data_IF_787019589892
#
_entry.id   IF_787019589892
#
_cell.length_a   1.000
_cell.length_b   1.000
_cell.length_c   1.000
_cell.angle_alpha   90.00
_cell.angle_beta   90.00
_cell.angle_gamma   90.00
#
_symmetry.space_group_name_H-M   'P 1'
#
loop_
_entity.id
_entity.type
_entity.pdbx_description
1 polymer ?
#
# COMPACT_ATOMS: atom_id res chain seq x y z
N UNK A 1 -28.65 -7.92 -21.02
CA UNK A 1 -27.34 -8.77 -21.26
C UNK A 1 -26.44 -8.05 -19.98
N UNK A 2 -26.34 -8.98 -19.23
CA UNK A 2 -25.41 -8.84 -18.07
C UNK A 2 -23.79 -9.39 -18.21
N UNK A 3 -22.76 -8.82 -18.27
CA UNK A 3 -21.18 -9.48 -18.78
C UNK A 3 -21.15 -9.14 -17.21
N UNK A 4 -21.08 -10.37 -16.67
CA UNK A 4 -20.52 -10.48 -15.33
C UNK A 4 -18.87 -10.74 -15.61
N UNK A 5 -17.63 -9.36 -15.54
CA UNK A 5 -16.59 -10.44 -15.23
C UNK A 5 -16.32 -11.07 -13.80
N UNK A 6 -15.22 -11.70 -13.72
CA UNK A 6 -14.63 -12.02 -12.44
C UNK A 6 -14.67 -11.00 -10.96
N UNK A 7 -15.16 -9.43 -11.48
CA UNK A 7 -14.73 -9.07 -10.21
C UNK A 7 -16.46 -8.75 -9.86
N UNK A 8 -17.35 -9.40 -9.66
CA UNK A 8 -18.47 -8.91 -9.31
C UNK A 8 -18.67 -7.59 -9.26
N UNK A 9 -18.73 -6.43 -10.64
CA UNK A 9 -19.07 -5.39 -11.16
C UNK A 9 -20.93 -5.15 -11.10
N UNK A 10 -21.15 -5.84 -9.69
CA UNK A 10 -23.18 -5.38 -10.01
C UNK A 10 -23.48 -4.34 -10.10
N UNK A 11 -23.20 -3.24 -10.84
CA UNK A 11 -23.07 -1.69 -10.59
C UNK A 11 -22.37 -0.85 -12.14
N UNK A 12 -22.70 -1.55 -13.25
CA UNK A 12 -22.96 -0.56 -14.59
C UNK A 12 -24.56 0.05 -13.83
N UNK A 13 -24.65 1.05 -12.88
CA UNK A 13 -25.06 2.32 -12.57
C UNK A 13 -25.04 2.83 -13.64
N UNK A 14 -26.06 2.69 -14.57
CA UNK A 14 -26.57 3.73 -15.36
C UNK A 14 -26.23 5.34 -15.37
N UNK A 15 -25.53 5.57 -14.27
CA UNK A 15 -24.52 7.13 -14.04
C UNK A 15 -23.72 7.11 -15.02
N UNK A 16 -23.84 6.89 -16.43
CA UNK A 16 -23.03 7.74 -17.42
C UNK A 16 -22.35 8.84 -17.23
N UNK A 17 -21.54 9.04 -17.16
CA UNK A 17 -20.74 10.29 -16.88
C UNK A 17 -20.90 11.30 -18.54
N UNK A 18 -22.00 11.88 -18.89
CA UNK A 18 -22.10 12.74 -20.33
C UNK A 18 -21.30 13.35 -21.08
N UNK A 19 -19.98 13.36 -20.04
CA UNK A 19 -18.69 14.09 -20.75
C UNK A 19 -17.69 12.77 -21.28
N UNK A 20 -18.05 11.52 -21.02
CA UNK A 20 -17.46 10.61 -21.79
C UNK A 20 -17.46 10.72 -23.32
N UNK A 21 -17.03 10.94 -24.29
CA UNK A 21 -16.55 10.89 -25.62
C UNK A 21 -16.81 9.80 -26.24
N UNK A 22 -16.51 8.35 -25.80
CA UNK A 22 -16.92 7.31 -26.11
C UNK A 22 -16.61 6.08 -25.26
N UNK A 23 -18.03 5.26 -25.01
CA UNK A 23 -18.22 4.23 -24.13
C UNK A 23 -16.60 3.26 -23.80
N UNK A 24 -15.76 3.37 -25.14
CA UNK A 24 -14.63 2.83 -24.79
C UNK A 24 -13.62 3.40 -23.92
N UNK A 25 -13.74 4.88 -23.71
CA UNK A 25 -12.88 5.66 -22.81
C UNK A 25 -13.68 5.57 -21.29
N UNK A 26 -15.10 5.04 -21.25
CA UNK A 26 -15.80 5.19 -19.62
C UNK A 26 -14.94 3.76 -19.42
N UNK A 27 -14.95 2.60 -20.09
CA UNK A 27 -14.86 1.57 -19.83
C UNK A 27 -13.00 1.34 -19.47
N UNK A 28 -12.28 1.74 -20.62
CA UNK A 28 -10.60 2.12 -19.92
C UNK A 28 -10.57 2.93 -18.64
N UNK A 29 -11.20 3.83 -18.15
CA UNK A 29 -11.18 4.75 -16.95
C UNK A 29 -11.52 3.53 -15.84
N UNK A 30 -12.64 3.38 -15.78
CA UNK A 30 -13.22 2.24 -14.71
C UNK A 30 -12.27 1.02 -14.71
N UNK A 31 -11.58 0.38 -15.90
CA UNK A 31 -11.18 -0.61 -15.14
C UNK A 31 -9.73 -0.42 -14.93
N UNK A 32 -8.93 0.72 -15.62
CA UNK A 32 -7.59 1.09 -15.32
C UNK A 32 -7.52 1.31 -13.80
N UNK A 33 -8.84 2.08 -13.52
CA UNK A 33 -8.74 2.57 -11.71
C UNK A 33 -8.72 1.15 -11.16
N UNK A 34 -9.40 0.16 -11.28
CA UNK A 34 -9.64 -1.53 -10.68
C UNK A 34 -8.09 -2.41 -10.63
N UNK A 35 -8.25 -2.19 -11.99
CA UNK A 35 -6.46 -3.35 -11.81
C UNK A 35 -5.54 -2.08 -11.31
N UNK A 36 -5.64 -0.71 -10.86
CA UNK A 36 -4.22 -0.04 -10.45
C UNK A 36 -4.64 0.05 -8.92
N UNK A 37 -5.83 -0.27 -8.08
CA UNK A 37 -6.11 -0.14 -7.19
C UNK A 37 -5.77 -1.41 -6.43
N UNK A 38 -6.40 -2.52 -7.09
CA UNK A 38 -6.14 -3.91 -6.75
C UNK A 38 -4.99 -4.25 -6.90
N UNK A 39 -4.06 -3.75 -7.80
CA UNK A 39 -2.65 -4.38 -8.26
C UNK A 39 -2.34 -3.59 -6.91
N UNK A 40 -2.49 -2.03 -6.70
CA UNK A 40 -1.48 -1.51 -5.32
C UNK A 40 -1.68 -2.05 -3.94
N UNK A 41 -2.81 -2.37 -3.80
CA UNK A 41 -4.26 -3.13 -2.49
C UNK A 41 -2.74 -4.84 -2.69
N UNK A 42 -2.88 -5.28 -3.34
CA UNK A 42 -1.71 -6.77 -3.23
C UNK A 42 -0.57 -6.31 -3.22
N UNK A 43 0.27 -5.42 -3.82
CA UNK A 43 1.69 -5.44 -3.46
C UNK A 43 1.89 -4.63 -1.73
N UNK A 44 1.08 -3.82 -1.50
CA UNK A 44 0.80 -2.99 -0.26
C UNK A 44 0.54 -4.37 0.92
N UNK A 45 -0.38 -4.62 0.79
CA UNK A 45 -0.14 -5.82 1.48
C UNK A 45 0.73 -7.08 1.34
N UNK A 46 1.11 -7.23 0.41
CA UNK A 46 2.51 -8.21 0.30
C UNK A 46 3.64 -7.93 0.84
N UNK A 47 4.13 -6.72 1.50
CA UNK A 47 5.16 -6.39 1.50
C UNK A 47 4.89 -5.75 2.98
N UNK A 48 3.31 -5.31 3.59
CA UNK A 48 2.90 -5.19 4.48
C UNK A 48 2.87 -6.52 5.67
N UNK A 49 2.52 -7.84 4.83
CA UNK A 49 2.67 -9.37 5.72
C UNK A 49 4.12 -9.71 5.64
N UNK A 50 5.15 -9.24 4.72
CA UNK A 50 7.08 -9.96 5.00
C UNK A 50 7.34 -9.07 5.93
N UNK A 51 7.08 -8.11 6.40
CA UNK A 51 7.22 -6.95 7.37
C UNK A 51 7.04 -7.41 9.02
N UNK A 52 5.63 -7.76 9.33
CA UNK A 52 4.96 -8.12 10.50
C UNK A 52 5.34 -9.34 10.63
N UNK A 53 5.90 -10.53 9.52
CA UNK A 53 6.37 -11.77 9.58
C UNK A 53 7.72 -11.55 10.26
N UNK A 54 8.31 -10.49 9.74
CA UNK A 54 10.17 -10.43 10.51
C UNK A 54 9.64 -9.82 11.54
N UNK A 55 9.10 -8.74 11.81
CA UNK A 55 8.58 -7.91 13.17
C UNK A 55 8.09 -9.04 14.09
N UNK A 56 7.24 -10.37 13.99
CA UNK A 56 6.95 -10.85 14.96
C UNK A 56 7.82 -12.03 15.07
N UNK A 57 9.05 -12.25 14.17
CA UNK A 57 10.18 -13.10 14.56
C UNK A 57 11.23 -12.57 15.45
N UNK A 58 11.18 -11.21 15.32
CA UNK A 58 11.89 -10.59 16.19
C UNK A 58 11.70 -10.44 17.59
N UNK A 59 9.93 -9.70 17.60
CA UNK A 59 9.83 -9.93 19.10
C UNK A 59 9.54 -11.15 19.71
N UNK A 60 8.94 -12.33 18.82
CA UNK A 60 8.57 -13.48 19.23
C UNK A 60 9.92 -15.06 20.02
N UNK A 61 11.08 -14.14 19.52
CA UNK A 61 12.30 -14.55 19.90
C UNK A 61 12.94 -13.49 20.60
N UNK A 62 12.47 -12.14 20.51
CA UNK A 62 13.41 -11.59 21.48
C UNK A 62 14.63 -11.08 21.52
N UNK A 63 14.55 -11.00 19.93
CA UNK A 63 16.00 -11.06 19.60
C UNK A 63 17.51 -9.54 19.85
N UNK A 64 16.19 -8.66 20.19
CA UNK A 64 16.26 -7.43 20.66
C UNK A 64 16.44 -6.90 21.86
N UNK A 65 15.70 -7.87 23.13
CA UNK A 65 15.76 -7.45 24.06
C UNK A 65 17.14 -7.60 25.60
N UNK A 66 17.59 -6.29 24.92
CA UNK A 66 19.30 -6.53 25.83
C UNK A 66 18.56 -6.85 27.47
N UNK A 67 17.99 -6.14 27.93
CA UNK A 67 17.49 -6.22 29.11
C UNK A 67 16.98 -7.80 29.94
N UNK A 68 16.70 -9.11 28.95
CA UNK A 68 16.18 -10.27 29.47
C UNK A 68 17.58 -10.88 29.98
N UNK A 69 16.72 -11.88 31.30
CA UNK A 69 17.85 -12.66 32.07
C UNK A 69 18.74 -13.47 30.94
N UNK A 70 18.13 -14.15 30.01
CA UNK A 70 19.01 -15.16 29.06
C UNK A 70 19.48 -13.97 27.71
N UNK A 71 19.92 -13.20 27.88
CA UNK A 71 20.49 -12.38 26.63
C UNK A 71 21.65 -12.80 26.55
N UNK A 72 22.15 -13.61 25.17
CA UNK A 72 23.39 -14.07 24.17
C UNK A 72 23.43 -12.98 23.24
N UNK A 73 24.69 -12.93 23.07
CA UNK A 73 25.45 -12.21 21.88
C UNK A 73 25.28 -12.95 20.52
N UNK A 74 25.02 -13.99 20.42
CA UNK A 74 24.42 -14.50 19.22
C UNK A 74 22.66 -14.17 18.81
N UNK A 75 22.48 -13.92 20.23
CA UNK A 75 20.57 -13.52 19.27
C UNK A 75 20.08 -11.94 19.18
N UNK A 76 21.27 -11.41 19.08
CA UNK A 76 21.48 -10.12 18.81
C UNK A 76 22.09 -10.10 17.35
N UNK A 77 23.09 -11.21 17.03
CA UNK A 77 23.94 -11.47 15.38
C UNK A 77 22.21 -11.60 14.85
N UNK A 78 21.67 -12.93 15.44
CA UNK A 78 20.74 -13.40 14.55
C UNK A 78 19.54 -12.70 14.42
N UNK A 79 19.55 -11.05 15.16
CA UNK A 79 18.40 -10.28 15.21
C UNK A 79 18.70 -9.63 13.78
N UNK A 80 19.80 -9.21 13.50
CA UNK A 80 20.16 -8.18 12.67
C UNK A 80 20.35 -9.65 11.29
N UNK A 81 21.08 -10.54 11.22
CA UNK A 81 20.52 -11.31 10.89
C UNK A 81 19.04 -11.53 9.83
N UNK A 82 17.67 -11.53 10.42
CA UNK A 82 16.31 -11.37 10.24
C UNK A 82 16.23 -10.40 9.44
N UNK A 83 16.84 -9.20 9.93
CA UNK A 83 16.56 -7.98 9.69
C UNK A 83 16.88 -7.81 7.99
N UNK A 84 18.63 -7.72 8.06
CA UNK A 84 19.31 -8.10 6.58
C UNK A 84 18.15 -8.98 5.60
N UNK A 85 18.24 -9.91 5.73
CA UNK A 85 17.40 -11.22 5.12
C UNK A 85 15.97 -10.77 4.34
N UNK A 86 16.01 -9.76 5.51
CA UNK A 86 14.18 -9.55 4.94
C UNK A 86 14.13 -8.69 4.50
N UNK A 87 15.42 -7.57 4.33
CA UNK A 87 15.21 -6.29 3.87
C UNK A 87 16.00 -7.09 2.37
N UNK A 88 16.78 -7.54 2.14
CA UNK A 88 17.28 -7.88 0.84
C UNK A 88 16.21 -8.69 0.14
N UNK A 89 14.93 -9.43 0.88
CA UNK A 89 14.27 -10.19 0.34
C UNK A 89 12.73 -9.40 -0.36
N UNK A 90 12.87 -7.94 0.41
CA UNK A 90 11.96 -6.93 0.33
C UNK A 90 12.43 -5.85 -0.96
N UNK A 91 13.57 -5.75 -1.23
CA UNK A 91 14.17 -4.90 -2.00
C UNK A 91 14.48 -6.03 -3.27
N UNK A 92 14.38 -7.30 -3.46
CA UNK A 92 14.35 -8.00 -4.40
C UNK A 92 13.08 -8.35 -5.07
N UNK A 93 11.91 -8.27 -4.30
CA UNK A 93 10.54 -8.27 -4.20
C UNK A 93 10.04 -7.12 -5.37
N UNK A 94 10.39 -5.80 -4.63
CA UNK A 94 10.63 -4.44 -5.28
C UNK A 94 10.93 -4.18 -6.40
N UNK A 95 11.86 -4.57 -6.79
CA UNK A 95 13.00 -4.61 -8.03
C UNK A 95 12.01 -5.44 -8.87
N UNK A 96 11.61 -6.55 -8.85
CA UNK A 96 10.94 -7.48 -9.71
C UNK A 96 9.70 -6.77 -9.76
N UNK A 97 8.89 -6.12 -9.04
CA UNK A 97 7.38 -5.58 -8.71
C UNK A 97 7.97 -4.04 -10.10
N UNK A 98 9.35 -3.75 -10.10
CA UNK A 98 9.08 -2.32 -11.04
C UNK A 98 9.54 -2.81 -12.19
N UNK A 99 10.30 -3.74 -12.60
CA UNK A 99 10.45 -4.65 -13.66
C UNK A 99 9.17 -5.18 -14.27
N UNK A 100 8.29 -5.39 -13.72
CA UNK A 100 7.46 -6.03 -14.26
C UNK A 100 6.00 -4.78 -14.03
N UNK A 101 6.21 -3.50 -13.94
CA UNK A 101 5.29 -2.76 -14.07
C UNK A 101 5.07 -2.04 -15.94
N UNK A 102 3.95 -2.48 -16.13
CA UNK A 102 3.66 -2.07 -17.39
C UNK A 102 3.10 -0.97 -17.14
N UNK A 103 3.43 0.44 -17.90
CA UNK A 103 2.73 1.61 -18.08
C UNK A 103 3.06 2.64 -16.96
N UNK A 104 3.70 2.36 -15.95
CA UNK A 104 4.56 3.37 -14.80
C UNK A 104 5.99 2.81 -14.78
N UNK A 105 6.89 4.20 -14.16
CA UNK A 105 8.17 3.99 -14.13
C UNK A 105 8.98 3.15 -13.12
N UNK A 106 8.29 3.07 -12.25
CA UNK A 106 8.19 2.19 -10.64
C UNK A 106 6.69 2.41 -10.05
N UNK A 107 6.74 1.60 -8.85
CA UNK A 107 5.75 1.60 -7.78
C UNK A 107 5.25 2.91 -7.34
N UNK A 108 6.27 3.90 -6.99
CA UNK A 108 5.98 5.09 -6.30
C UNK A 108 5.24 6.03 -7.82
N UNK A 109 5.43 5.83 -9.18
CA UNK A 109 4.67 6.65 -10.12
C UNK A 109 3.46 6.07 -10.06
N UNK A 110 3.25 4.78 -9.71
CA UNK A 110 1.81 4.03 -9.93
C UNK A 110 1.08 4.48 -8.22
N UNK A 111 2.34 4.40 -7.30
CA UNK A 111 1.45 5.07 -6.13
C UNK A 111 0.96 6.42 -6.18
N UNK A 112 1.98 7.72 -6.96
CA UNK A 112 1.36 9.02 -7.09
C UNK A 112 0.22 8.97 -8.21
N UNK A 113 0.21 7.82 -9.00
CA UNK A 113 -1.18 8.29 -9.72
C UNK A 113 -2.21 7.47 -9.20
N UNK A 114 -2.48 7.05 -8.60
CA UNK A 114 -3.64 5.97 -7.74
C UNK A 114 -4.03 7.30 -6.16
N UNK A 115 -3.02 8.15 -6.17
CA UNK A 115 -3.72 9.48 -4.96
C UNK A 115 -3.88 10.36 -6.08
N UNK A 116 -3.56 10.77 -7.28
CA UNK A 116 -4.15 11.60 -7.97
C UNK A 116 -5.73 11.19 -8.40
N UNK A 117 -5.98 9.91 -8.64
CA UNK A 117 -7.63 9.60 -9.13
C UNK A 117 -8.11 9.82 -7.49
N UNK A 118 -7.43 9.37 -6.20
CA UNK A 118 -8.11 9.54 -5.23
C UNK A 118 -8.39 10.36 -5.14
N UNK A 119 -7.77 11.55 -5.13
CA UNK A 119 -7.90 12.95 -4.54
C UNK A 119 -9.13 13.83 -5.64
N UNK A 120 -8.76 12.93 -7.04
CA UNK A 120 -9.84 13.63 -7.94
C UNK A 120 -11.18 13.23 -7.45
N UNK A 121 -11.42 12.24 -7.14
CA UNK A 121 -12.53 11.30 -6.93
C UNK A 121 -13.32 11.68 -5.47
N UNK A 122 -12.37 11.76 -4.22
CA UNK A 122 -12.61 12.39 -2.88
C UNK A 122 -13.26 13.72 -3.03
N UNK A 123 -13.09 14.79 -3.88
CA UNK A 123 -12.94 16.23 -3.43
C UNK A 123 -14.05 16.60 -4.61
N UNK A 124 -14.05 16.00 -5.52
CA UNK A 124 -14.52 16.77 -7.43
C UNK A 124 -15.68 15.81 -7.42
N UNK A 125 -15.51 14.48 -7.17
CA UNK A 125 -16.63 13.59 -7.41
C UNK A 125 -17.49 13.76 -6.71
N UNK A 126 -17.48 13.95 -5.31
CA UNK A 126 -18.36 13.91 -4.51
C UNK A 126 -18.43 13.16 -3.20
N UNK A 127 -17.85 12.02 -3.35
CA UNK A 127 -17.71 10.93 -2.49
C UNK A 127 -16.89 11.12 -1.50
N UNK A 128 -17.16 11.99 0.05
CA UNK A 128 -16.67 12.32 0.99
C UNK A 128 -16.01 11.46 2.07
N UNK A 129 -16.36 9.98 1.64
CA UNK A 129 -15.57 8.86 2.29
C UNK A 129 -14.36 8.67 1.81
N UNK A 130 -14.05 8.90 0.41
CA UNK A 130 -12.46 8.67 0.14
C UNK A 130 -11.89 9.87 -0.03
N UNK A 131 -12.58 10.97 0.49
CA UNK A 131 -12.44 12.26 1.28
C UNK A 131 -11.45 12.30 2.68
N UNK A 132 -12.40 11.50 3.23
CA UNK A 132 -11.68 11.46 4.88
C UNK A 132 -11.02 10.83 4.89
N UNK A 133 -11.17 9.18 4.34
CA UNK A 133 -9.73 8.34 4.22
C UNK A 133 -8.51 8.96 3.92
N UNK A 134 -8.32 9.78 2.90
CA UNK A 134 -7.13 10.87 2.72
C UNK A 134 -6.61 11.65 4.11
N UNK A 135 -7.74 11.87 5.10
CA UNK A 135 -7.17 13.24 5.72
C UNK A 135 -7.13 12.54 6.93
N UNK A 136 -7.62 10.70 6.87
CA UNK A 136 -7.12 10.35 8.30
C UNK A 136 -5.95 9.81 7.84
N UNK A 137 -5.44 9.32 6.45
CA UNK A 137 -4.08 8.82 6.49
C UNK A 137 -3.23 9.83 6.59
N UNK A 138 -3.18 11.02 6.12
CA UNK A 138 -2.31 12.29 6.23
C UNK A 138 -2.01 12.23 7.68
N UNK A 139 -3.47 12.58 8.57
CA UNK A 139 -2.90 13.16 9.79
C UNK A 139 -2.44 11.38 10.96
N UNK A 140 -2.57 10.15 10.21
CA UNK A 140 -1.57 9.19 10.56
C UNK A 140 -0.59 9.08 10.44
N UNK A 141 0.09 9.62 9.79
CA UNK A 141 1.21 9.84 8.79
C UNK A 141 2.13 10.83 9.59
N UNK A 142 1.34 12.17 10.02
CA UNK A 142 1.34 13.42 10.93
C UNK A 142 1.86 12.89 11.80
N UNK A 143 1.19 12.23 12.89
CA UNK A 143 1.22 11.59 14.09
C UNK A 143 3.26 10.72 14.64
N UNK A 144 3.04 9.70 13.25
CA UNK A 144 3.81 8.77 13.14
C UNK A 144 5.07 9.80 13.03
N UNK A 145 5.19 10.27 12.40
CA UNK A 145 6.33 10.93 12.25
C UNK A 145 6.68 11.91 13.44
N UNK A 146 5.71 12.53 14.14
CA UNK A 146 6.03 13.38 15.34
C UNK A 146 6.35 12.11 16.53
N UNK A 147 5.64 10.99 16.59
CA UNK A 147 6.02 10.21 17.36
C UNK A 147 7.78 9.75 17.46
N UNK A 148 8.26 9.69 15.74
CA UNK A 148 9.65 9.14 15.69
C UNK A 148 10.63 9.95 16.01
N UNK A 149 9.80 11.23 16.38
CA UNK A 149 11.06 12.59 16.99
C UNK A 149 11.28 12.35 18.02
N UNK A 150 12.84 11.89 18.63
CA UNK A 150 13.20 11.54 19.99
C UNK A 150 12.90 12.98 20.70
N UNK A 151 11.99 13.01 21.65
CA UNK A 151 11.57 14.51 22.52
C UNK A 151 10.17 15.10 22.13
N UNK A 152 9.50 14.82 21.35
CA UNK A 152 8.26 14.78 21.11
C UNK A 152 7.39 14.06 22.52
N UNK A 153 7.55 14.72 23.49
CA UNK A 153 5.94 14.06 24.41
C UNK A 153 4.77 15.03 24.25
N UNK A 154 4.11 14.04 23.21
CA UNK A 154 2.65 14.35 22.87
C UNK A 154 1.71 12.97 23.48
#
# INVERSE_FOLDING_TARGET
MMLSSSALVRHLTGNFNPYATNGYELLFREFHFEFLYVRWCFDTALFGFLLAVACKILHDFRLFDINGDDFERWHLELGIAVVLITTALTLHLLAYQNSTLIGWDNMAGMTRDLMKVLFHRGFYSGNLTEGFSLVIFAAGVFFLILGLIPGSQI
#
